data_IF_484297799990
#
_entry.id   IF_484297799990
#
_cell.length_a   1.000
_cell.length_b   1.000
_cell.length_c   1.000
_cell.angle_alpha   90.00
_cell.angle_beta   90.00
_cell.angle_gamma   90.00
#
_symmetry.space_group_name_H-M   'P 1'
#
loop_
_entity.id
_entity.type
_entity.pdbx_description
1 polymer ?
#
# COMPACT_ATOMS: atom_id res chain seq x y z
N UNK A 1 -3.33 -9.36 -17.79
CA UNK A 1 -2.36 -9.37 -16.12
C UNK A 1 -2.81 -8.15 -15.56
N UNK A 2 -3.40 -7.93 -14.20
CA UNK A 2 -3.65 -7.19 -14.10
C UNK A 2 -2.32 -5.61 -14.14
N UNK A 3 -1.26 -6.29 -14.27
CA UNK A 3 0.05 -5.09 -14.54
C UNK A 3 -0.62 -4.97 -16.09
N UNK A 4 -0.85 -5.49 -16.96
CA UNK A 4 -0.90 -4.75 -18.24
C UNK A 4 -2.66 -3.95 -18.30
N UNK A 5 -3.64 -4.82 -17.35
CA UNK A 5 -4.89 -3.62 -17.18
C UNK A 5 -4.28 -2.33 -16.72
N UNK A 6 -3.55 -1.98 -15.28
CA UNK A 6 -3.21 -0.87 -14.80
C UNK A 6 -2.36 0.02 -16.03
N UNK A 7 -1.49 -0.69 -16.40
CA UNK A 7 -0.48 -0.03 -17.23
C UNK A 7 -1.46 0.85 -18.78
N UNK A 8 -2.03 0.27 -19.37
CA UNK A 8 -3.15 0.43 -20.12
C UNK A 8 -3.71 1.44 -19.85
N UNK A 9 -4.82 1.90 -18.81
CA UNK A 9 -5.48 2.47 -17.83
C UNK A 9 -4.28 3.95 -17.59
N UNK A 10 -3.33 3.76 -16.90
CA UNK A 10 -2.56 4.41 -16.76
C UNK A 10 -1.94 5.37 -18.00
N UNK A 11 -1.42 4.77 -19.19
CA UNK A 11 -1.19 5.30 -20.07
C UNK A 11 -2.39 5.91 -21.25
N UNK A 12 -3.71 5.53 -21.26
CA UNK A 12 -4.35 6.25 -21.82
C UNK A 12 -4.58 7.79 -21.54
N UNK A 13 -4.39 8.56 -22.47
CA UNK A 13 -3.96 10.15 -22.23
C UNK A 13 -5.55 10.82 -21.91
N UNK A 14 -6.14 10.02 -22.49
CA UNK A 14 -8.11 10.32 -22.37
C UNK A 14 -8.41 10.03 -21.08
N UNK A 15 -7.84 8.78 -20.74
CA UNK A 15 -8.11 8.33 -18.86
C UNK A 15 -7.95 9.19 -17.71
N UNK A 16 -8.58 9.28 -16.76
CA UNK A 16 -8.89 10.21 -15.96
C UNK A 16 -8.31 9.83 -14.77
N UNK A 17 -8.18 8.62 -14.89
CA UNK A 17 -7.88 7.34 -13.19
C UNK A 17 -9.20 6.89 -13.48
N UNK A 18 -9.93 6.90 -14.18
CA UNK A 18 -11.43 5.97 -14.38
C UNK A 18 -11.29 4.78 -14.47
N UNK A 19 -10.28 4.39 -15.21
CA UNK A 19 -10.39 2.53 -15.14
C UNK A 19 -9.83 2.48 -13.85
N UNK A 20 -8.52 2.62 -13.58
CA UNK A 20 -7.64 2.54 -12.33
C UNK A 20 -9.24 2.65 -11.36
N UNK A 21 -10.08 3.39 -11.34
CA UNK A 21 -10.86 3.47 -9.84
C UNK A 21 -11.84 2.17 -10.31
N UNK A 22 -12.59 1.81 -11.50
CA UNK A 22 -13.05 0.60 -12.11
C UNK A 22 -12.19 -0.40 -11.81
N UNK A 23 -11.11 -1.16 -11.65
CA UNK A 23 -10.40 -1.95 -11.46
C UNK A 23 -10.04 -1.88 -9.58
N UNK A 24 -10.07 -0.99 -9.33
CA UNK A 24 -9.95 -1.02 -7.75
C UNK A 24 -11.69 -1.27 -6.84
N UNK A 25 -12.54 -0.83 -7.50
CA UNK A 25 -14.00 -1.59 -7.46
C UNK A 25 -13.87 -2.52 -7.62
N UNK A 26 -13.50 -3.24 -8.32
CA UNK A 26 -13.23 -4.93 -8.77
C UNK A 26 -13.08 -5.24 -7.42
N UNK A 27 -12.14 -5.34 -7.22
CA UNK A 27 -11.27 -5.75 -6.08
C UNK A 27 -12.36 -5.48 -4.17
N UNK A 28 -13.18 -4.07 -4.28
CA UNK A 28 -13.98 -3.84 -2.98
C UNK A 28 -14.89 -5.15 -3.70
N UNK A 29 -15.41 -5.48 -4.67
CA UNK A 29 -16.36 -6.34 -4.90
C UNK A 29 -16.15 -7.82 -4.68
N UNK A 30 -15.33 -8.81 -5.54
CA UNK A 30 -14.95 -10.08 -5.20
C UNK A 30 -13.97 -10.40 -6.30
N UNK A 31 -12.97 -9.42 -6.33
CA UNK A 31 -11.93 -10.08 -7.31
C UNK A 31 -10.24 -10.70 -6.18
N UNK A 32 -10.11 -11.24 -6.96
CA UNK A 32 -8.73 -12.33 -5.56
C UNK A 32 -7.78 -11.14 -5.27
N UNK A 33 -7.40 -10.52 -4.51
CA UNK A 33 -6.50 -9.33 -3.75
C UNK A 33 -5.37 -10.48 -3.91
N UNK A 34 -5.10 -11.68 -4.23
CA UNK A 34 -3.92 -12.30 -5.02
C UNK A 34 -3.34 -11.38 -5.60
N UNK A 35 -4.73 -11.37 -6.82
CA UNK A 35 -3.77 -10.50 -8.34
C UNK A 35 -2.85 -9.03 -8.20
N UNK A 36 -3.03 -8.41 -6.57
CA UNK A 36 -2.23 -7.19 -6.23
C UNK A 36 -0.86 -7.69 -5.83
N UNK A 37 -0.36 -9.20 -5.49
CA UNK A 37 1.30 -9.67 -5.59
C UNK A 37 1.67 -9.25 -7.05
N UNK A 38 1.31 -9.40 -8.10
CA UNK A 38 1.41 -9.28 -9.56
C UNK A 38 2.29 -7.95 -9.42
N UNK A 39 1.09 -6.77 -9.29
CA UNK A 39 1.53 -5.48 -9.07
C UNK A 39 2.99 -4.81 -7.87
N UNK A 40 2.75 -5.62 -6.71
CA UNK A 40 3.45 -4.90 -5.65
C UNK A 40 4.79 -5.80 -6.09
N UNK A 41 4.86 -6.42 -6.89
CA UNK A 41 6.57 -7.36 -7.55
C UNK A 41 6.58 -6.84 -8.69
N UNK A 42 6.44 -5.94 -9.26
CA UNK A 42 6.88 -5.12 -10.53
C UNK A 42 8.12 -4.47 -9.97
N UNK A 43 8.53 -3.99 -10.98
CA UNK A 43 10.19 -3.28 -11.13
C UNK A 43 9.55 -1.68 -11.15
N UNK A 44 8.18 -1.71 -11.29
CA UNK A 44 7.67 -0.19 -11.78
C UNK A 44 7.35 0.61 -10.47
N UNK A 45 7.54 1.43 -10.02
CA UNK A 45 7.25 2.10 -8.62
C UNK A 45 6.08 2.37 -8.86
N UNK A 46 5.04 3.05 -9.78
CA UNK A 46 3.98 3.38 -10.12
C UNK A 46 3.07 2.08 -10.01
N UNK A 47 3.48 1.34 -10.44
CA UNK A 47 2.51 -0.34 -10.19
C UNK A 47 2.54 -0.51 -9.18
N UNK A 48 3.89 -0.41 -8.29
CA UNK A 48 3.72 -0.88 -7.35
C UNK A 48 2.67 0.30 -6.06
N UNK A 49 2.88 1.59 -6.48
CA UNK A 49 2.03 1.97 -5.76
C UNK A 49 0.99 2.50 -6.00
N UNK A 50 0.08 2.14 -7.00
CA UNK A 50 -1.17 1.92 -7.66
C UNK A 50 -1.43 0.34 -6.35
N UNK A 51 -1.18 -0.19 -6.59
CA UNK A 51 -1.21 -1.94 -6.25
C UNK A 51 -0.88 -1.60 -3.96
N UNK A 52 -0.54 -0.57 -3.61
CA UNK A 52 -0.36 -0.18 -2.44
C UNK A 52 -1.84 0.32 -2.33
N UNK A 53 -2.36 1.61 -2.88
CA UNK A 53 -3.37 2.46 -2.98
C UNK A 53 -4.45 1.85 -3.33
N UNK A 54 -4.44 0.34 -3.70
CA UNK A 54 -5.78 -0.45 -4.03
C UNK A 54 -6.09 -1.12 -2.42
N UNK A 55 -5.05 -1.46 -1.90
CA UNK A 55 -5.01 -2.28 -0.56
C UNK A 55 -5.76 -1.45 0.60
N UNK A 56 -4.96 -0.28 0.48
CA UNK A 56 -5.75 0.90 1.20
C UNK A 56 -7.39 0.85 1.31
N UNK A 57 -7.78 1.02 -0.09
CA UNK A 57 -9.09 1.19 -0.14
C UNK A 57 -10.28 -0.67 0.14
N UNK A 58 -8.75 -1.49 0.30
CA UNK A 58 -10.11 -2.83 0.65
C UNK A 58 -9.53 -3.05 1.48
N UNK A 59 -10.36 -3.71 2.68
CA UNK A 59 -10.35 -4.97 3.72
C UNK A 59 -9.69 -6.30 3.07
N UNK A 60 -8.40 -5.85 3.40
CA UNK A 60 -7.50 -7.23 2.85
C UNK A 60 -7.57 -8.61 3.87
N UNK A 61 -7.74 -8.33 4.76
CA UNK A 61 -8.08 -9.13 5.76
C UNK A 61 -8.71 -10.69 5.51
N UNK A 62 -9.44 -10.99 4.26
CA UNK A 62 -10.32 -12.01 4.22
C UNK A 62 -9.48 -12.43 3.68
N UNK A 63 -8.87 -12.65 3.12
CA UNK A 63 -7.83 -12.52 1.59
C UNK A 63 -6.88 -13.77 2.22
N UNK A 64 -6.94 -15.35 1.25
CA UNK A 64 -6.60 -16.16 1.88
C UNK A 64 -4.48 -16.25 2.50
N UNK A 65 -4.06 -15.14 1.44
CA UNK A 65 -2.90 -14.93 1.03
C UNK A 65 -2.28 -13.58 1.97
N UNK A 66 -2.74 -13.36 2.74
CA UNK A 66 -2.64 -11.81 3.56
C UNK A 66 -1.54 -11.90 4.21
N UNK A 67 -0.90 -12.91 4.57
CA UNK A 67 0.76 -13.06 5.00
C UNK A 67 1.62 -12.77 3.87
N UNK A 68 1.14 -13.32 2.68
CA UNK A 68 2.29 -12.68 1.45
C UNK A 68 2.40 -11.39 1.46
N UNK A 69 1.34 -11.18 1.17
CA UNK A 69 0.77 -9.60 0.92
C UNK A 69 1.38 -8.31 2.21
N UNK A 70 1.48 -8.50 3.23
CA UNK A 70 1.20 -7.97 4.57
C UNK A 70 3.26 -8.59 4.08
N UNK A 71 3.75 -9.22 3.99
CA UNK A 71 5.46 -9.56 3.76
C UNK A 71 5.88 -8.77 3.15
N UNK A 72 5.40 -8.70 1.83
CA UNK A 72 5.55 -8.05 0.48
C UNK A 72 5.74 -6.27 0.96
N UNK A 73 4.52 -5.95 1.42
CA UNK A 73 4.78 -4.51 1.72
C UNK A 73 5.19 -4.13 3.01
N UNK A 74 5.53 -4.99 3.81
CA UNK A 74 7.19 -4.53 5.03
C UNK A 74 8.51 -4.38 3.61
N UNK A 75 8.55 -5.84 3.09
CA UNK A 75 9.99 -5.37 1.97
C UNK A 75 9.57 -3.95 1.18
N UNK A 76 8.99 -3.54 0.87
CA UNK A 76 8.72 -2.16 0.17
C UNK A 76 8.72 -0.77 1.09
N UNK A 77 8.82 -1.08 2.33
CA UNK A 77 8.50 -0.13 2.77
C UNK A 77 10.71 0.44 3.44
N UNK A 78 11.36 -0.50 2.51
CA UNK A 78 12.75 0.27 2.01
C UNK A 78 12.71 0.35 0.73
N UNK A 79 11.61 0.44 -0.13
CA UNK A 79 11.95 0.73 -1.39
C UNK A 79 12.55 1.72 -1.35
N UNK A 80 13.48 2.13 -2.99
CA UNK A 80 14.22 3.63 -3.47
C UNK A 80 13.25 4.69 -3.57
N UNK A 81 12.27 4.26 -3.97
CA UNK A 81 11.39 5.09 -4.37
C UNK A 81 10.70 5.68 -2.73
N UNK A 82 10.06 6.88 -2.61
CA UNK A 82 9.51 7.33 -1.90
C UNK A 82 7.92 7.57 -1.91
N UNK A 83 7.55 7.58 -2.60
CA UNK A 83 6.39 7.47 -3.22
C UNK A 83 5.85 5.75 -2.50
N UNK A 84 6.56 5.01 -3.46
CA UNK A 84 5.84 3.93 -3.07
C UNK A 84 5.96 3.38 -1.42
N UNK A 85 7.00 3.96 -1.02
CA UNK A 85 7.32 4.19 0.58
C UNK A 85 6.14 4.56 1.34
N UNK A 86 5.75 6.24 0.63
CA UNK A 86 4.24 6.44 1.21
C UNK A 86 3.02 5.47 0.87
N UNK A 87 2.84 5.00 0.03
CA UNK A 87 2.06 4.27 -0.14
C UNK A 87 1.36 3.28 0.54
N UNK A 88 2.61 2.53 0.87
CA UNK A 88 2.86 1.24 1.30
C UNK A 88 2.47 1.71 2.78
N UNK A 89 2.71 2.56 3.39
CA UNK A 89 2.56 2.68 4.53
C UNK A 89 0.50 2.62 4.86
N UNK A 90 0.27 3.76 3.72
CA UNK A 90 -1.54 3.62 3.65
C UNK A 90 -1.41 2.38 3.92
N UNK A 91 -1.67 1.37 2.80
CA UNK A 91 -1.93 -0.01 2.62
C UNK A 91 -1.79 -0.65 4.10
N UNK A 92 -0.68 -0.77 4.99
CA UNK A 92 -0.35 -1.26 6.26
C UNK A 92 -0.92 -0.66 7.55
N UNK A 93 -1.09 0.79 7.38
CA UNK A 93 -2.49 1.34 7.91
C UNK A 93 -3.73 0.00 8.86
N UNK A 94 -4.25 -0.61 8.34
CA UNK A 94 -5.40 -1.67 8.71
C UNK A 94 -4.55 -2.74 9.33
N UNK A 95 -3.37 -2.96 8.90
CA UNK A 95 -2.87 -3.95 9.97
C UNK A 95 -2.20 -3.24 11.33
N UNK A 96 -1.96 -2.47 10.98
CA UNK A 96 -0.88 -1.28 12.38
C UNK A 96 -2.24 -1.31 13.46
N UNK A 97 -3.62 -1.10 12.92
CA UNK A 97 -4.50 -1.32 13.92
C UNK A 97 -4.98 -2.40 14.49
N UNK A 98 -4.59 -3.50 13.89
CA UNK A 98 -4.81 -4.50 14.57
C UNK A 98 -3.82 -5.17 15.54
N UNK A 99 -2.49 -4.90 15.01
CA UNK A 99 -1.00 -5.34 15.43
C UNK A 99 -0.06 -3.61 16.33
N UNK A 100 -0.58 -3.45 16.83
CA UNK A 100 0.39 -2.09 17.79
C UNK A 100 1.97 -2.56 17.83
N UNK A 101 2.09 -3.96 18.03
CA UNK A 101 3.25 -4.11 18.68
C UNK A 101 4.07 -3.79 17.08
N UNK A 102 3.82 -5.15 15.83
CA UNK A 102 4.16 -4.63 14.85
C UNK A 102 4.27 -2.93 13.94
N UNK A 103 3.01 -2.53 14.56
CA UNK A 103 2.94 -0.96 14.11
C UNK A 103 4.30 0.07 14.80
N UNK A 104 4.72 0.11 16.12
CA UNK A 104 5.25 0.61 16.51
C UNK A 104 6.80 0.23 16.09
N UNK A 105 7.29 -1.19 15.61
CA UNK A 105 8.16 -1.67 15.13
C UNK A 105 8.54 -1.54 13.77
N UNK A 106 7.31 -1.14 12.76
CA UNK A 106 7.76 -0.45 11.26
C UNK A 106 7.95 0.96 11.39
N UNK A 107 6.98 1.66 11.77
CA UNK A 107 6.65 3.06 11.87
C UNK A 107 8.12 3.78 12.75
N UNK A 108 8.69 2.64 13.67
CA UNK A 108 9.95 2.65 14.35
C UNK A 108 11.24 3.28 13.54
N UNK A 109 10.74 2.41 12.23
CA UNK A 109 12.49 2.70 11.54
C UNK A 109 11.97 3.66 10.51
N UNK A 110 10.44 4.08 10.30
CA UNK A 110 10.35 5.06 9.42
C UNK A 110 10.23 5.90 9.26
N UNK A 111 10.21 6.34 10.30
CA UNK A 111 10.38 7.96 11.26
C UNK A 111 11.85 8.70 11.30
N UNK A 112 12.67 7.54 10.58
CA UNK A 112 14.67 7.94 10.54
C UNK A 112 14.28 8.11 8.82
N UNK A 113 13.18 8.14 7.74
CA UNK A 113 12.98 7.84 6.57
C UNK A 113 13.60 9.27 6.16
N UNK A 114 14.45 9.04 4.85
CA UNK A 114 14.95 10.13 4.04
C UNK A 114 14.41 11.17 3.77
N UNK A 115 13.05 11.22 3.09
CA UNK A 115 12.26 11.46 2.41
C UNK A 115 11.22 12.33 3.99
N UNK A 116 10.56 13.51 3.72
CA UNK A 116 10.05 13.98 4.50
C UNK A 116 8.51 13.70 4.55
N UNK A 117 8.07 13.54 3.51
CA UNK A 117 6.17 13.24 3.29
C UNK A 117 6.58 12.17 3.84
N UNK A 118 7.40 10.64 3.50
CA UNK A 118 7.40 9.67 4.17
C UNK A 118 6.98 9.98 5.98
N UNK A 119 8.14 10.46 6.58
CA UNK A 119 8.11 10.94 8.12
C UNK A 119 7.14 11.96 8.42
N UNK A 120 6.37 12.57 7.51
CA UNK A 120 5.25 12.84 7.94
C UNK A 120 3.59 12.11 8.04
N UNK A 121 3.90 11.19 7.79
CA UNK A 121 2.93 9.92 7.27
C UNK A 121 3.18 9.46 8.38
N UNK A 122 4.22 9.00 8.73
CA UNK A 122 4.56 7.90 9.81
C UNK A 122 4.26 8.63 11.28
N UNK A 123 4.57 9.91 11.43
CA UNK A 123 3.96 11.00 12.32
C UNK A 123 2.44 10.72 12.60
N UNK A 124 1.78 10.86 10.91
CA UNK A 124 0.71 11.30 11.44
C UNK A 124 -0.34 9.70 11.90
N UNK A 125 0.37 8.39 11.34
CA UNK A 125 -0.29 7.37 11.75
C UNK A 125 0.13 6.82 12.52
N UNK A 126 0.92 7.35 13.47
CA UNK A 126 1.52 7.33 15.23
C UNK A 126 0.54 7.96 15.89
N UNK A 127 0.33 9.00 15.51
CA UNK A 127 -0.65 9.66 16.11
C UNK A 127 -2.39 8.97 16.63
N UNK A 128 -2.40 9.03 15.32
CA UNK A 128 -4.39 8.25 15.13
C UNK A 128 -3.67 7.03 15.69
N UNK A 129 -3.41 5.67 15.95
CA UNK A 129 -3.06 4.96 16.35
C UNK A 129 -2.81 4.66 18.30
N UNK A 130 -2.63 6.08 18.74
CA UNK A 130 -1.72 6.49 19.70
C UNK A 130 -0.70 5.87 20.32
N UNK A 131 0.47 5.26 19.40
CA UNK A 131 1.23 4.32 20.13
C UNK A 131 2.04 4.90 20.81
N UNK A 132 1.81 6.24 21.56
CA UNK A 132 3.27 6.63 22.19
C UNK A 132 2.84 7.80 23.61
N UNK A 133 1.13 7.73 23.30
CA UNK A 133 0.69 8.94 24.28
C UNK A 133 0.36 7.72 25.32
N UNK A 134 1.40 8.36 26.46
CA UNK A 134 1.20 7.32 27.86
C UNK A 134 -0.12 7.65 28.61
#
# INVERSE_FOLDING_TARGET
MICDEIYEAINDPDDDGTRVNYIADEFRGERDAIEILELLNSSDSELISIGAWILDEICFDKYKKKGEIIFRLVDLCSHEDSNVRYSVLGALYAVFEVDKQFARKILGKMRLDVDEGVRNSVQLITEKLSLYKE
#
